data_IF_198638498220
#
_entry.id   IF_198638498220
#
_cell.length_a   1.000
_cell.length_b   1.000
_cell.length_c   1.000
_cell.angle_alpha   90.00
_cell.angle_beta   90.00
_cell.angle_gamma   90.00
#
_symmetry.space_group_name_H-M   'P 1'
#
loop_
_entity.id
_entity.type
_entity.pdbx_description
1 polymer ?
#
# COMPACT_ATOMS: atom_id res chain seq x y z
N UNK A 1 -19.12 49.19 -28.70
CA UNK A 1 -20.53 48.28 -28.23
C UNK A 1 -20.29 47.51 -28.22
N UNK A 2 -20.47 46.52 -26.83
CA UNK A 2 -20.45 44.93 -26.24
C UNK A 2 -21.41 45.59 -24.79
N UNK A 3 -22.40 45.00 -25.08
CA UNK A 3 -23.42 44.43 -23.67
C UNK A 3 -23.42 43.04 -23.74
N UNK A 4 -23.17 42.45 -22.31
CA UNK A 4 -24.51 41.91 -21.96
C UNK A 4 -23.64 41.42 -20.16
N UNK A 5 -24.63 41.29 -19.14
CA UNK A 5 -24.63 41.38 -18.06
C UNK A 5 -25.81 40.30 -18.02
N UNK A 6 -25.60 38.97 -16.79
CA UNK A 6 -26.05 38.08 -16.42
C UNK A 6 -25.59 37.79 -14.64
N UNK A 7 -26.19 38.12 -13.95
CA UNK A 7 -26.83 37.31 -12.75
C UNK A 7 -26.06 36.73 -11.82
N UNK A 8 -25.39 36.77 -10.52
CA UNK A 8 -26.01 36.55 -9.65
C UNK A 8 -27.19 35.65 -8.95
N UNK A 9 -26.44 34.96 -8.40
CA UNK A 9 -27.07 33.99 -6.87
C UNK A 9 -26.56 34.12 -6.05
N UNK A 10 -26.57 34.52 -4.66
CA UNK A 10 -26.34 34.04 -3.25
C UNK A 10 -28.05 33.40 -3.04
N UNK A 11 -27.46 32.23 -2.65
CA UNK A 11 -27.67 31.46 -1.36
C UNK A 11 -26.71 30.99 0.02
N UNK A 12 -27.78 31.48 0.78
CA UNK A 12 -27.73 31.57 2.51
C UNK A 12 -27.44 30.33 3.12
N UNK A 13 -26.34 29.41 3.97
CA UNK A 13 -26.52 28.74 4.83
C UNK A 13 -25.64 28.69 6.42
N UNK A 14 -26.14 29.41 7.34
CA UNK A 14 -25.19 29.37 8.52
C UNK A 14 -25.80 27.65 9.67
N UNK A 15 -24.63 27.51 10.23
CA UNK A 15 -25.10 27.08 11.78
C UNK A 15 -25.16 25.30 11.43
N UNK A 16 -24.10 24.96 12.18
CA UNK A 16 -24.11 23.68 13.46
C UNK A 16 -22.52 23.29 13.90
N UNK A 17 -22.49 24.13 15.39
CA UNK A 17 -22.53 23.14 16.40
C UNK A 17 -20.92 22.17 16.09
N UNK A 18 -19.77 22.71 16.81
CA UNK A 18 -19.39 21.85 17.93
C UNK A 18 -18.07 22.65 18.74
N UNK A 19 -17.71 23.02 19.93
CA UNK A 19 -16.42 23.55 20.62
C UNK A 19 -16.09 22.74 21.46
N UNK A 20 -14.91 22.24 21.29
CA UNK A 20 -14.41 21.58 22.91
C UNK A 20 -13.72 22.63 23.97
N UNK A 21 -14.01 21.99 25.22
CA UNK A 21 -13.95 23.05 26.04
C UNK A 21 -11.71 23.23 26.51
N UNK A 22 -11.42 23.81 27.29
CA UNK A 22 -10.04 24.29 27.47
C UNK A 22 -10.33 23.63 29.20
N UNK A 23 -8.77 22.55 29.26
CA UNK A 23 -8.90 22.02 31.05
C UNK A 23 -8.16 22.67 32.01
N UNK A 24 -8.42 23.17 33.16
CA UNK A 24 -7.65 24.03 34.23
C UNK A 24 -6.67 22.99 34.83
N UNK A 25 -5.98 23.96 35.08
CA UNK A 25 -4.33 23.01 35.75
C UNK A 25 -4.36 23.88 36.84
N UNK A 26 -4.20 22.86 38.06
CA UNK A 26 -4.43 23.10 39.37
C UNK A 26 -3.38 24.06 39.80
N UNK A 27 -3.68 25.11 41.16
CA UNK A 27 -2.87 25.56 41.65
C UNK A 27 -2.41 25.20 43.08
N UNK A 28 -1.18 24.87 43.19
CA UNK A 28 -0.92 24.57 44.53
C UNK A 28 0.05 25.70 45.41
N UNK A 29 -0.76 25.24 46.43
CA UNK A 29 -0.37 26.12 47.75
C UNK A 29 0.17 25.14 49.07
N UNK A 30 1.31 25.57 49.67
CA UNK A 30 1.93 24.66 50.55
C UNK A 30 2.76 25.73 51.19
N UNK A 31 2.47 26.57 52.38
CA UNK A 31 2.69 26.20 53.54
C UNK A 31 4.10 25.89 53.75
N UNK A 32 4.87 26.39 54.62
CA UNK A 32 5.25 26.95 55.65
C UNK A 32 6.77 25.32 56.17
N UNK A 33 7.81 26.30 56.62
CA UNK A 33 8.98 25.43 57.74
C UNK A 33 9.72 24.84 56.77
N UNK A 34 11.11 24.88 57.58
CA UNK A 34 11.72 25.62 58.56
C UNK A 34 13.18 25.18 58.03
N UNK A 35 14.20 26.04 58.68
CA UNK A 35 15.75 25.46 58.64
C UNK A 35 16.78 24.40 57.84
N UNK A 36 17.89 24.21 57.80
CA UNK A 36 18.96 24.89 58.52
C UNK A 36 20.07 24.48 57.46
N UNK A 37 21.37 25.03 57.47
CA UNK A 37 22.52 23.98 57.32
C UNK A 37 22.87 24.56 55.73
N UNK A 38 24.06 25.30 54.75
CA UNK A 38 25.45 25.41 55.05
C UNK A 38 25.58 24.51 53.81
N UNK A 39 26.44 25.20 52.86
CA UNK A 39 27.83 25.64 52.89
C UNK A 39 27.72 26.40 51.17
N UNK A 40 28.55 27.45 51.52
CA UNK A 40 28.64 28.35 50.58
C UNK A 40 30.25 28.46 49.65
N UNK A 41 30.71 28.84 48.44
CA UNK A 41 31.74 28.95 47.60
C UNK A 41 31.55 29.90 46.28
N UNK A 42 31.16 31.18 46.77
CA UNK A 42 32.72 32.26 46.45
C UNK A 42 33.11 31.93 45.10
N UNK A 43 32.81 33.31 44.67
CA UNK A 43 33.86 33.76 43.39
C UNK A 43 33.04 34.94 42.60
N UNK A 44 33.15 36.27 41.80
CA UNK A 44 34.28 36.58 42.16
C UNK A 44 33.87 37.95 42.49
N UNK A 45 33.84 38.86 43.10
CA UNK A 45 34.92 40.41 42.71
C UNK A 45 34.15 41.31 41.37
N UNK A 46 33.63 42.64 41.72
CA UNK A 46 33.86 43.66 42.76
C UNK A 46 32.93 44.54 42.09
N UNK A 47 32.09 45.16 43.54
CA UNK A 47 31.25 46.42 43.91
C UNK A 47 32.54 47.17 43.74
N UNK A 48 32.43 48.73 44.69
CA UNK A 48 30.95 49.50 44.56
C UNK A 48 30.72 50.65 44.30
N UNK A 49 29.69 51.52 44.97
CA UNK A 49 29.69 52.41 45.11
C UNK A 49 28.90 54.17 43.89
N UNK A 50 28.52 54.14 44.43
CA UNK A 50 27.69 55.61 44.48
C UNK A 50 27.77 56.05 44.12
N UNK A 51 26.87 57.24 43.13
CA UNK A 51 27.07 58.68 42.91
C UNK A 51 25.15 58.96 42.91
N UNK A 52 24.43 59.22 43.94
CA UNK A 52 23.59 60.31 44.07
C UNK A 52 22.33 60.55 42.67
N UNK A 53 21.46 59.71 43.24
CA UNK A 53 19.75 60.77 42.67
C UNK A 53 20.16 62.60 41.94
N UNK A 54 20.18 62.74 40.94
CA UNK A 54 19.72 63.69 40.59
C UNK A 54 18.10 63.47 39.58
N UNK A 55 17.27 64.28 39.89
CA UNK A 55 15.96 64.37 39.21
C UNK A 55 16.12 65.11 38.02
N UNK A 56 17.20 64.61 37.03
CA UNK A 56 17.35 64.88 35.64
C UNK A 56 15.68 65.07 34.81
N UNK A 57 14.86 66.27 35.11
CA UNK A 57 14.14 66.88 34.08
C UNK A 57 14.45 65.89 33.58
N UNK A 58 13.39 64.75 32.74
CA UNK A 58 12.42 64.06 31.86
C UNK A 58 11.97 65.53 30.77
N UNK A 59 13.16 65.58 29.60
CA UNK A 59 13.09 66.28 28.47
C UNK A 59 11.85 65.74 27.81
N UNK A 60 10.59 65.94 27.25
CA UNK A 60 9.99 65.29 25.95
C UNK A 60 10.78 64.67 24.95
N UNK A 61 10.91 63.34 25.59
CA UNK A 61 12.08 62.09 24.27
C UNK A 61 10.91 62.26 22.94
N UNK A 62 11.28 62.97 21.81
CA UNK A 62 10.92 63.45 21.05
C UNK A 62 10.41 61.98 20.16
N UNK A 63 9.09 61.53 19.58
CA UNK A 63 8.21 60.45 19.31
C UNK A 63 9.37 60.41 18.28
N UNK A 64 10.11 58.42 18.52
CA UNK A 64 10.92 58.28 17.31
C UNK A 64 9.59 58.14 16.43
N UNK A 65 10.19 58.82 15.43
CA UNK A 65 9.37 58.24 14.28
C UNK A 65 9.49 56.97 13.69
N UNK A 66 8.22 56.24 13.66
CA UNK A 66 7.69 54.91 13.35
C UNK A 66 8.11 55.04 11.98
N UNK A 67 8.97 54.08 11.86
CA UNK A 67 9.23 53.87 10.43
C UNK A 67 8.40 53.09 9.74
N UNK A 68 7.04 53.75 9.25
CA UNK A 68 6.08 53.05 8.31
C UNK A 68 6.60 52.63 7.44
N UNK A 69 7.86 52.53 6.32
CA UNK A 69 8.32 51.52 5.68
C UNK A 69 8.62 50.13 6.39
N UNK A 70 8.92 49.87 7.19
CA UNK A 70 9.56 49.24 8.00
C UNK A 70 8.40 48.04 8.51
N UNK A 71 7.17 48.55 8.97
CA UNK A 71 6.12 47.89 9.15
C UNK A 71 5.13 47.76 8.20
N UNK A 72 5.63 48.24 7.33
CA UNK A 72 4.53 48.01 6.06
C UNK A 72 5.04 46.70 5.25
N UNK A 73 6.62 46.41 5.18
CA UNK A 73 7.51 45.46 4.93
C UNK A 73 7.17 44.29 5.31
N UNK A 74 7.08 44.36 6.53
CA UNK A 74 6.77 43.64 7.81
C UNK A 74 4.68 42.93 7.54
N UNK A 75 4.17 43.50 7.38
CA UNK A 75 2.66 43.35 7.18
C UNK A 75 2.48 42.26 5.98
N UNK A 76 3.19 42.54 4.93
CA UNK A 76 3.00 42.14 3.88
C UNK A 76 3.98 40.63 3.71
N UNK A 77 5.40 40.79 4.33
CA UNK A 77 6.13 38.98 4.59
C UNK A 77 4.96 38.27 5.15
N UNK A 78 4.65 39.12 6.36
CA UNK A 78 3.68 37.99 7.09
C UNK A 78 2.47 37.13 6.28
N UNK A 79 1.90 38.11 5.45
CA UNK A 79 0.96 37.45 4.39
C UNK A 79 1.42 36.49 3.23
N UNK A 80 2.62 37.04 3.33
CA UNK A 80 3.23 36.43 2.27
C UNK A 80 3.32 34.77 3.17
N UNK A 81 3.84 34.47 4.34
CA UNK A 81 4.46 33.53 4.76
C UNK A 81 2.93 32.45 4.88
N UNK A 82 1.89 33.40 5.75
CA UNK A 82 0.51 32.84 6.00
C UNK A 82 0.36 32.04 4.59
N UNK A 83 0.20 32.73 3.30
CA UNK A 83 -0.40 32.25 1.88
C UNK A 83 0.50 30.60 1.53
N UNK A 84 1.75 31.00 1.61
CA UNK A 84 2.98 29.69 0.92
C UNK A 84 2.54 28.64 2.26
N UNK A 85 2.53 29.04 3.32
CA UNK A 85 1.89 27.71 4.66
C UNK A 85 0.65 27.26 4.35
N UNK A 86 -0.48 27.75 3.97
CA UNK A 86 -1.28 27.43 3.29
C UNK A 86 -1.31 26.46 2.15
N UNK A 87 -0.98 27.34 1.34
CA UNK A 87 -0.18 26.45 -0.22
C UNK A 87 0.46 25.31 0.29
N UNK A 88 1.28 25.08 0.55
CA UNK A 88 2.25 24.10 1.32
C UNK A 88 1.39 22.85 1.88
N UNK A 89 0.61 23.48 2.70
CA UNK A 89 0.03 22.24 3.13
C UNK A 89 -1.46 21.94 2.39
N UNK A 90 -2.17 22.30 1.71
CA UNK A 90 -3.15 22.03 0.76
C UNK A 90 -2.37 21.25 -0.40
N UNK A 91 -1.26 21.70 -1.13
CA UNK A 91 -0.62 20.63 -2.03
C UNK A 91 0.42 19.59 -1.06
N UNK A 92 0.44 19.60 0.04
CA UNK A 92 1.27 18.47 0.44
C UNK A 92 0.07 17.26 1.25
N UNK A 93 -1.48 18.10 1.48
CA UNK A 93 -2.39 16.95 1.97
C UNK A 93 -2.70 16.20 0.05
N UNK A 94 -2.78 17.02 -0.69
CA UNK A 94 -3.14 16.79 -1.95
C UNK A 94 -2.06 15.36 -2.32
N UNK A 95 -0.57 15.55 -2.49
CA UNK A 95 0.28 14.56 -2.51
C UNK A 95 0.37 13.25 -1.28
N UNK A 96 -0.27 13.83 -0.53
CA UNK A 96 -0.64 12.54 0.69
C UNK A 96 -1.69 12.15 0.27
N UNK A 97 -2.91 12.41 -0.34
CA UNK A 97 -3.79 11.88 -0.30
C UNK A 97 -3.94 10.76 -1.82
N UNK A 98 -3.17 11.09 -2.39
CA UNK A 98 -2.29 10.32 -4.08
C UNK A 98 -1.57 9.52 -3.47
N UNK A 99 -1.02 9.56 -2.68
CA UNK A 99 -0.15 8.47 -2.55
C UNK A 99 -0.59 7.75 -1.57
N UNK A 100 -1.38 7.83 -1.26
CA UNK A 100 -1.87 6.87 0.21
C UNK A 100 -3.27 6.09 -0.59
N UNK A 101 -3.61 6.79 -1.87
CA UNK A 101 -5.05 6.23 -2.32
C UNK A 101 -4.35 4.45 -3.16
N UNK A 102 -2.78 5.21 -4.36
CA UNK A 102 -2.26 4.10 -4.77
C UNK A 102 -2.02 2.91 -3.76
N UNK A 103 -1.30 3.18 -2.31
CA UNK A 103 -1.38 1.78 -1.57
C UNK A 103 -2.37 0.70 -0.70
N UNK A 104 -3.70 1.31 -1.30
CA UNK A 104 -5.34 0.71 -0.89
C UNK A 104 -5.83 0.66 -2.27
N UNK A 105 -5.12 0.23 -2.90
CA UNK A 105 -6.06 -0.06 -4.34
C UNK A 105 -5.39 -2.09 -4.39
N UNK A 106 -6.19 -2.47 -3.92
CA UNK A 106 -6.72 -4.06 -4.30
C UNK A 106 -6.93 -4.35 -6.13
N UNK A 107 -5.83 -4.96 -6.69
CA UNK A 107 -5.98 -5.42 -8.01
C UNK A 107 -6.24 -6.90 -8.48
N UNK A 108 -7.09 -7.10 -8.87
CA UNK A 108 -7.10 -8.29 -9.90
C UNK A 108 -6.34 -8.81 -10.53
N UNK A 109 -5.24 -9.97 -10.24
CA UNK A 109 -4.17 -10.51 -10.97
C UNK A 109 -4.63 -11.93 -10.92
N UNK A 110 -3.82 -12.50 -12.65
CA UNK A 110 -3.41 -13.84 -12.83
C UNK A 110 -1.95 -14.23 -12.19
N UNK A 111 -2.07 -15.64 -11.40
CA UNK A 111 -1.16 -16.08 -11.46
C UNK A 111 0.30 -15.66 -12.06
N UNK A 112 0.50 -15.42 -13.08
CA UNK A 112 1.49 -14.55 -14.34
C UNK A 112 1.81 -13.23 -14.13
N UNK A 113 0.32 -12.64 -14.07
CA UNK A 113 0.66 -11.35 -13.66
C UNK A 113 1.13 -10.67 -12.01
N UNK A 114 0.97 -11.80 -11.14
CA UNK A 114 1.31 -11.77 -9.91
C UNK A 114 2.84 -11.64 -9.97
N UNK A 115 3.59 -12.65 -10.77
CA UNK A 115 5.08 -12.80 -10.56
C UNK A 115 5.74 -11.98 -11.30
N UNK A 116 5.11 -11.39 -12.71
CA UNK A 116 5.76 -9.93 -13.16
C UNK A 116 5.44 -9.12 -12.55
N UNK A 117 4.57 -8.46 -12.00
CA UNK A 117 4.79 -7.69 -10.80
C UNK A 117 5.42 -7.74 -9.55
N UNK A 118 5.52 -8.82 -9.23
CA UNK A 118 6.78 -8.99 -7.98
C UNK A 118 8.26 -9.20 -8.18
N UNK A 119 8.22 -9.24 -9.64
CA UNK A 119 10.05 -9.10 -10.25
C UNK A 119 10.00 -7.63 -10.07
N UNK A 120 8.77 -6.71 -10.56
CA UNK A 120 9.41 -5.28 -11.01
C UNK A 120 9.48 -4.47 -9.46
N UNK A 121 7.62 -4.71 -8.92
CA UNK A 121 7.57 -4.12 -7.20
C UNK A 121 7.63 -5.88 -6.65
N UNK A 122 8.91 -5.00 -5.77
CA UNK A 122 8.90 -5.98 -4.23
C UNK A 122 7.99 -5.64 -3.24
N UNK A 123 6.85 -4.75 -3.74
CA UNK A 123 6.00 -4.10 -2.60
C UNK A 123 5.13 -5.18 -1.93
N UNK A 124 4.48 -4.61 -0.51
CA UNK A 124 3.92 -5.52 0.08
C UNK A 124 2.83 -4.96 0.04
N UNK A 125 1.96 -5.03 -0.81
CA UNK A 125 0.48 -4.60 -0.96
C UNK A 125 -0.15 -5.37 -0.98
N UNK A 126 -1.59 -5.74 -0.89
CA UNK A 126 -2.67 -6.41 -0.66
C UNK A 126 -2.55 -6.80 -2.28
N UNK A 127 -2.84 -8.16 -2.86
CA UNK A 127 -3.51 -8.25 -4.39
C UNK A 127 -4.40 -9.28 -4.29
N UNK A 128 -5.29 -9.52 -4.91
CA UNK A 128 -6.08 -10.90 -5.29
C UNK A 128 -5.86 -11.40 -6.01
N UNK A 129 -5.26 -12.67 -6.25
CA UNK A 129 -5.04 -13.37 -7.31
C UNK A 129 -6.27 -14.32 -7.49
N UNK A 130 -6.68 -14.34 -8.55
CA UNK A 130 -7.62 -14.95 -9.04
C UNK A 130 -7.12 -15.43 -10.33
N UNK A 131 -7.80 -17.37 -10.01
CA UNK A 131 -6.94 -18.12 -10.64
C UNK A 131 -8.41 -19.21 -10.68
N UNK A 132 -7.91 -20.65 -11.39
CA UNK A 132 -8.72 -21.72 -10.90
C UNK A 132 -7.58 -22.57 -9.87
N UNK A 133 -8.23 -23.48 -9.20
CA UNK A 133 -7.39 -24.44 -8.22
C UNK A 133 -7.26 -25.61 -9.08
N UNK A 134 -6.22 -26.15 -8.59
CA UNK A 134 -5.38 -27.19 -9.81
C UNK A 134 -5.73 -28.73 -9.20
N UNK A 135 -6.44 -29.52 -9.37
CA UNK A 135 -6.82 -30.90 -9.46
C UNK A 135 -5.70 -31.69 -8.25
N UNK A 136 -6.31 -31.86 -7.49
CA UNK A 136 -5.43 -33.06 -6.41
C UNK A 136 -3.98 -32.51 -5.61
N UNK A 137 -3.96 -30.40 -6.05
CA UNK A 137 -3.53 -29.41 -5.04
C UNK A 137 -3.34 -29.07 -3.71
N UNK A 138 -4.73 -29.86 -3.16
CA UNK A 138 -5.18 -29.24 -1.74
C UNK A 138 -4.93 -29.81 -0.87
N UNK A 139 -3.52 -29.67 -0.35
CA UNK A 139 -2.80 -30.25 1.03
C UNK A 139 -3.28 -29.42 2.10
N UNK A 140 -3.42 -30.69 3.27
CA UNK A 140 -3.14 -29.93 4.63
C UNK A 140 -2.17 -30.43 5.31
N UNK A 141 -1.06 -29.41 5.31
CA UNK A 141 0.32 -29.47 6.17
C UNK A 141 0.37 -30.58 7.49
N UNK A 142 -0.49 -29.52 8.40
CA UNK A 142 -0.71 -30.58 9.47
C UNK A 142 -1.90 -30.49 10.43
N UNK A 143 -2.05 -32.12 10.85
CA UNK A 143 -3.00 -32.19 11.09
C UNK A 143 -3.75 -31.13 12.46
N UNK A 144 -2.86 -30.55 12.88
CA UNK A 144 -3.58 -29.84 14.50
C UNK A 144 -3.06 -28.42 13.92
N UNK A 145 -3.04 -28.08 13.38
CA UNK A 145 -2.56 -26.39 12.64
C UNK A 145 -3.99 -26.29 10.69
N UNK A 146 -4.83 -25.08 11.18
CA UNK A 146 -5.77 -25.28 10.10
C UNK A 146 -4.99 -24.39 8.92
N UNK A 147 -3.54 -24.70 8.76
CA UNK A 147 -2.72 -24.18 7.54
C UNK A 147 -3.72 -25.32 6.55
N UNK A 148 -4.01 -24.83 4.98
CA UNK A 148 -3.76 -25.11 3.86
C UNK A 148 -3.09 -24.99 2.77
N UNK A 149 -2.84 -25.74 2.33
CA UNK A 149 -1.84 -25.15 0.52
C UNK A 149 -2.80 -25.47 0.00
N UNK A 150 -2.66 -25.11 -1.56
CA UNK A 150 -3.67 -25.50 -2.95
C UNK A 150 -2.83 -24.62 -3.51
N UNK A 151 -2.39 -25.14 -4.86
CA UNK A 151 -2.38 -24.32 -5.76
C UNK A 151 -3.16 -23.81 -7.25
N UNK A 152 -2.88 -22.63 -7.32
CA UNK A 152 -3.75 -21.34 -8.20
C UNK A 152 -2.90 -21.71 -10.06
N UNK A 153 -3.87 -21.57 -11.01
CA UNK A 153 -3.15 -21.54 -12.05
C UNK A 153 -4.14 -21.12 -12.82
N UNK A 154 -3.66 -20.19 -13.78
CA UNK A 154 -3.96 -19.59 -14.92
C UNK A 154 -4.15 -20.50 -16.42
N UNK A 155 -3.59 -21.66 -16.59
CA UNK A 155 -3.48 -22.46 -17.42
C UNK A 155 -2.18 -22.22 -17.75
N UNK A 156 -1.16 -21.43 -17.84
CA UNK A 156 0.26 -21.05 -18.50
C UNK A 156 0.67 -21.00 -16.81
N UNK A 157 1.04 -20.32 -15.40
CA UNK A 157 1.70 -20.18 -14.73
C UNK A 157 1.00 -20.83 -13.57
N UNK A 158 1.70 -21.67 -12.20
CA UNK A 158 0.72 -21.99 -11.45
C UNK A 158 1.71 -21.72 -10.03
N UNK A 159 0.87 -21.09 -9.18
CA UNK A 159 1.43 -20.82 -8.24
C UNK A 159 0.73 -21.41 -6.48
N UNK A 160 1.81 -21.31 -6.41
CA UNK A 160 1.22 -22.12 -4.41
C UNK A 160 0.87 -21.01 -3.37
N UNK A 161 -0.26 -21.55 -2.73
CA UNK A 161 -1.28 -20.61 -2.02
C UNK A 161 -1.07 -21.14 -0.53
N UNK A 162 -0.30 -20.49 0.25
CA UNK A 162 -0.93 -21.09 2.17
C UNK A 162 -2.03 -20.05 2.53
N UNK A 163 -2.65 -20.65 3.10
CA UNK A 163 -3.89 -20.28 3.54
C UNK A 163 -4.51 -20.22 5.13
N UNK A 164 -4.33 -20.45 6.18
CA UNK A 164 -5.00 -19.74 7.44
C UNK A 164 -5.84 -19.99 7.42
N UNK A 165 -6.71 -20.94 7.73
CA UNK A 165 -7.95 -20.91 8.13
C UNK A 165 -8.98 -22.33 7.66
N UNK A 166 -10.13 -21.99 7.31
CA UNK A 166 -11.55 -22.84 6.96
C UNK A 166 -12.09 -22.19 5.54
N UNK A 167 -11.52 -23.37 4.43
CA UNK A 167 -12.12 -22.90 3.77
C UNK A 167 -13.42 -22.83 3.23
N UNK A 168 -13.83 -21.69 2.26
CA UNK A 168 -15.31 -21.86 2.25
C UNK A 168 -16.08 -23.18 1.72
N UNK A 169 -17.17 -23.58 2.50
CA UNK A 169 -18.23 -24.82 1.57
C UNK A 169 -17.82 -25.32 -0.33
N UNK A 170 -18.01 -23.58 -0.42
CA UNK A 170 -17.54 -23.89 -2.18
C UNK A 170 -16.59 -23.98 -2.78
N UNK A 171 -15.40 -23.45 -1.62
CA UNK A 171 -14.20 -24.41 -2.43
C UNK A 171 -13.76 -25.37 -2.88
N UNK A 172 -13.82 -25.91 -4.29
CA UNK A 172 -13.79 -27.15 -5.03
C UNK A 172 -12.15 -27.04 -6.11
N UNK A 173 -11.68 -28.21 -5.97
CA UNK A 173 -10.69 -28.23 -7.44
C UNK A 173 -10.88 -28.06 -8.53
N UNK A 174 -10.67 -27.37 -9.81
CA UNK A 174 -11.38 -27.25 -11.04
C UNK A 174 -12.19 -25.85 -10.84
N UNK A 175 -12.23 -25.51 -9.98
CA UNK A 175 -13.23 -24.56 -9.63
C UNK A 175 -12.25 -22.94 -9.59
N UNK A 176 -13.18 -21.79 -9.94
CA UNK A 176 -12.85 -20.55 -10.22
C UNK A 176 -12.46 -19.81 -8.58
N UNK A 177 -11.28 -19.71 -8.26
CA UNK A 177 -11.33 -18.59 -6.67
C UNK A 177 -10.48 -17.70 -7.08
N UNK A 178 -10.97 -16.56 -6.00
CA UNK A 178 -10.00 -15.27 -5.84
C UNK A 178 -9.65 -15.09 -4.03
N UNK A 179 -8.28 -14.82 -4.66
CA UNK A 179 -7.62 -15.26 -3.40
C UNK A 179 -6.76 -13.44 -2.96
N UNK A 180 -7.28 -13.59 -1.79
CA UNK A 180 -6.94 -11.88 -1.13
C UNK A 180 -5.33 -12.61 -0.53
N UNK A 181 -4.37 -11.46 -0.48
CA UNK A 181 -3.34 -12.08 0.24
C UNK A 181 -1.94 -11.16 -0.17
N UNK A 182 -0.88 -11.53 0.09
CA UNK A 182 0.33 -11.04 0.00
C UNK A 182 1.53 -11.83 -0.81
N UNK A 183 2.44 -11.64 -1.78
CA UNK A 183 3.71 -12.37 -2.13
C UNK A 183 4.64 -12.62 -1.16
N UNK A 184 4.83 -13.44 -0.81
CA UNK A 184 6.23 -13.52 -0.11
C UNK A 184 7.45 -14.48 -0.54
N UNK A 185 8.59 -13.71 -0.35
CA UNK A 185 9.48 -14.84 -1.12
C UNK A 185 9.77 -15.82 -0.54
N UNK A 186 9.85 -16.65 -1.05
CA UNK A 186 10.18 -18.63 -0.59
C UNK A 186 11.62 -18.43 0.22
N UNK A 187 11.64 -18.75 1.37
CA UNK A 187 12.60 -19.12 2.70
C UNK A 187 12.87 -20.56 2.45
N UNK A 188 14.28 -20.84 2.78
CA UNK A 188 15.16 -22.25 2.37
C UNK A 188 13.71 -23.02 3.11
N UNK A 189 13.34 -22.71 4.32
CA UNK A 189 12.81 -23.28 5.32
C UNK A 189 11.85 -24.41 4.74
N UNK A 190 10.72 -23.72 3.76
CA UNK A 190 9.56 -24.06 3.18
C UNK A 190 9.73 -25.02 1.89
N UNK A 191 11.24 -25.34 1.12
CA UNK A 191 11.21 -26.05 0.06
C UNK A 191 11.45 -27.31 0.54
N UNK A 192 12.15 -27.56 1.53
CA UNK A 192 11.81 -29.31 2.15
C UNK A 192 10.80 -29.72 2.04
N UNK A 193 9.56 -29.20 2.36
CA UNK A 193 8.14 -29.57 3.31
C UNK A 193 7.62 -29.58 1.65
N UNK A 194 7.76 -28.87 0.28
CA UNK A 194 7.05 -28.83 -0.85
C UNK A 194 7.91 -29.79 -1.46
N UNK A 195 9.07 -30.27 -1.45
CA UNK A 195 9.60 -31.83 -1.97
C UNK A 195 8.86 -33.09 -2.44
N UNK A 196 7.80 -33.30 -1.54
CA UNK A 196 7.39 -34.28 -1.45
C UNK A 196 6.13 -34.04 -1.65
N UNK A 197 5.30 -33.44 -2.16
CA UNK A 197 3.66 -33.18 -2.45
C UNK A 197 3.43 -32.95 -4.02
N UNK A 198 2.70 -33.38 -4.72
CA UNK A 198 1.94 -33.30 -5.86
C UNK A 198 1.91 -31.58 -6.14
N UNK A 199 2.90 -30.91 -5.95
CA UNK A 199 2.87 -29.54 -6.66
C UNK A 199 3.47 -29.60 -8.23
N UNK A 200 2.46 -29.19 -9.42
CA UNK A 200 2.44 -29.03 -10.74
C UNK A 200 4.12 -28.30 -11.03
N UNK A 201 4.96 -29.35 -11.64
CA UNK A 201 6.61 -29.04 -11.60
C UNK A 201 6.58 -27.08 -11.60
N UNK A 202 5.73 -26.89 -12.62
CA UNK A 202 6.28 -25.10 -12.70
C UNK A 202 5.51 -24.55 -11.54
N UNK A 203 5.17 -24.80 -10.49
CA UNK A 203 4.83 -24.17 -9.06
C UNK A 203 6.23 -24.33 -8.47
N UNK A 204 6.68 -24.77 -8.80
CA UNK A 204 8.29 -25.30 -7.80
C UNK A 204 9.15 -24.94 -8.33
N UNK A 205 9.00 -23.63 -9.83
CA UNK A 205 9.94 -23.04 -10.44
C UNK A 205 9.91 -21.68 -9.82
N UNK A 206 8.56 -21.25 -8.99
CA UNK A 206 8.57 -19.74 -9.01
C UNK A 206 9.12 -20.07 -7.30
N UNK A 207 10.18 -18.60 -7.11
CA UNK A 207 10.94 -18.22 -5.77
C UNK A 207 9.53 -17.68 -4.96
N UNK A 208 8.36 -17.29 -5.52
CA UNK A 208 8.02 -16.74 -4.20
C UNK A 208 6.42 -17.65 -4.04
N UNK A 209 5.97 -17.44 -2.43
CA UNK A 209 4.22 -18.27 -2.33
C UNK A 209 3.23 -17.14 -2.12
N UNK A 210 2.14 -17.60 -2.25
CA UNK A 210 1.41 -16.33 -1.70
C UNK A 210 0.40 -16.85 -0.71
N UNK A 211 0.53 -15.86 0.10
CA UNK A 211 0.18 -16.36 1.82
C UNK A 211 -1.08 -15.10 1.73
N UNK A 212 -2.23 -16.07 1.90
CA UNK A 212 -3.59 -15.39 1.60
C UNK A 212 -4.35 -15.46 2.90
N UNK A 213 -4.66 -14.17 3.09
CA UNK A 213 -5.71 -13.57 4.42
C UNK A 213 -7.02 -14.32 4.19
N UNK A 214 -7.79 -14.24 2.76
CA UNK A 214 -9.13 -14.38 2.68
C UNK A 214 -9.30 -15.32 1.27
N UNK A 215 -9.97 -16.71 1.57
CA UNK A 215 -10.56 -17.18 -0.01
C UNK A 215 -12.16 -17.18 -0.18
N UNK A 216 -12.30 -16.34 -1.63
CA UNK A 216 -13.57 -15.98 -1.69
C UNK A 216 -13.72 -17.47 -2.90
N UNK A 217 -14.22 -18.43 -2.48
CA UNK A 217 -15.30 -19.53 -3.86
C UNK A 217 -16.28 -18.18 -3.99
N UNK A 218 -16.91 -18.02 -5.11
CA UNK A 218 -18.17 -18.51 -5.61
C UNK A 218 -18.85 -19.47 -6.56
N UNK A 219 -20.28 -19.93 -6.96
CA UNK A 219 -20.88 -20.85 -7.42
C UNK A 219 -20.61 -19.49 -9.29
N UNK A 220 -20.84 -18.85 -9.07
CA UNK A 220 -21.28 -17.57 -10.22
C UNK A 220 -20.23 -17.37 -10.95
N UNK A 221 -20.00 -17.54 -12.58
CA UNK A 221 -18.95 -16.44 -13.20
C UNK A 221 -18.81 -15.27 -13.35
N UNK A 222 -19.69 -14.96 -12.48
CA UNK A 222 -20.16 -13.41 -12.25
C UNK A 222 -19.07 -12.61 -11.71
N UNK A 223 -18.86 -13.45 -10.18
CA UNK A 223 -17.88 -12.59 -9.43
C UNK A 223 -16.32 -12.92 -9.93
N UNK A 224 -16.33 -13.62 -11.12
CA UNK A 224 -14.67 -13.47 -11.84
C UNK A 224 -14.59 -12.09 -12.42
N UNK A 225 -13.61 -11.64 -11.74
CA UNK A 225 -13.04 -9.71 -12.00
C UNK A 225 -13.08 -10.38 -14.04
N UNK A 226 -13.87 -9.04 -14.55
CA UNK A 226 -13.24 -9.66 -16.01
C UNK A 226 -11.58 -9.51 -16.56
N UNK A 227 -11.18 -8.61 -16.21
CA UNK A 227 -9.53 -8.90 -15.86
C UNK A 227 -9.18 -10.21 -16.07
N UNK A 228 -9.46 -10.79 -15.06
CA UNK A 228 -9.04 -12.25 -14.48
C UNK A 228 -9.67 -13.50 -15.71
N UNK A 229 -10.81 -12.94 -16.12
CA UNK A 229 -11.51 -13.86 -16.55
C UNK A 229 -11.68 -13.75 -18.33
N UNK A 230 -10.94 -12.54 -18.72
CA UNK A 230 -10.60 -12.54 -19.99
C UNK A 230 -9.13 -12.97 -20.33
N UNK A 231 -8.50 -13.17 -19.22
CA UNK A 231 -6.49 -13.74 -18.99
C UNK A 231 -7.18 -15.25 -18.92
N UNK A 232 -7.74 -15.86 -18.44
CA UNK A 232 -7.96 -17.43 -18.54
C UNK A 232 -8.40 -17.58 -19.92
N UNK A 233 -9.30 -16.86 -20.48
CA UNK A 233 -9.51 -17.20 -21.77
C UNK A 233 -8.70 -17.26 -23.20
N UNK A 234 -7.94 -15.94 -22.97
CA UNK A 234 -7.04 -15.38 -23.61
C UNK A 234 -5.99 -17.14 -23.57
N UNK A 235 -5.25 -17.21 -22.20
CA UNK A 235 -4.45 -18.52 -21.77
C UNK A 235 -5.00 -19.75 -22.69
N UNK A 236 -6.54 -20.07 -22.17
CA UNK A 236 -6.60 -21.65 -23.14
C UNK A 236 -6.87 -21.20 -24.92
N UNK A 237 -7.13 -20.29 -25.08
CA UNK A 237 -6.65 -20.05 -26.63
C UNK A 237 -5.00 -20.42 -27.21
N UNK A 238 -4.41 -20.36 -26.20
CA UNK A 238 -2.96 -20.25 -26.41
C UNK A 238 -2.41 -21.46 -26.46
N UNK A 239 -3.11 -22.19 -25.31
CA UNK A 239 -2.58 -23.47 -25.39
C UNK A 239 -3.47 -24.57 -26.03
N UNK A 240 -5.02 -24.47 -26.60
CA UNK A 240 -5.36 -24.91 -27.67
C UNK A 240 -4.46 -24.65 -29.44
N UNK A 241 -4.30 -23.27 -29.31
CA UNK A 241 -3.02 -22.92 -30.53
C UNK A 241 -1.89 -23.99 -30.92
N UNK A 242 -1.29 -24.02 -29.07
CA UNK A 242 -0.16 -24.71 -29.10
C UNK A 242 -0.21 -25.97 -29.15
N UNK A 243 -1.41 -26.53 -28.78
CA UNK A 243 -1.97 -28.55 -28.83
C UNK A 243 -2.27 -28.43 -30.33
N UNK A 244 -2.55 -28.01 -30.99
CA UNK A 244 -3.51 -27.70 -32.11
C UNK A 244 -1.84 -27.85 -32.89
N UNK A 245 -0.81 -26.93 -32.91
CA UNK A 245 0.36 -26.84 -33.90
C UNK A 245 1.03 -27.98 -33.33
N UNK A 246 1.47 -28.54 -32.44
CA UNK A 246 2.22 -29.41 -31.79
C UNK A 246 1.00 -31.47 -32.10
N UNK A 247 0.21 -31.23 -32.02
CA UNK A 247 -0.93 -32.39 -32.98
C UNK A 247 -0.25 -32.20 -34.61
N UNK A 248 -0.33 -30.92 -35.51
CA UNK A 248 0.25 -31.01 -37.13
C UNK A 248 1.93 -31.67 -36.96
N UNK A 249 2.52 -30.64 -36.17
CA UNK A 249 3.89 -31.62 -36.09
C UNK A 249 3.85 -33.21 -36.02
N UNK A 250 3.23 -33.20 -35.28
CA UNK A 250 3.64 -34.74 -34.65
C UNK A 250 2.84 -36.01 -36.07
N UNK A 251 1.77 -34.95 -36.72
CA UNK A 251 1.00 -35.61 -37.95
C UNK A 251 2.23 -35.66 -38.85
N UNK A 252 3.09 -34.74 -38.94
CA UNK A 252 4.03 -34.42 -40.13
C UNK A 252 5.05 -35.19 -39.87
N UNK A 253 5.75 -35.47 -38.57
CA UNK A 253 6.51 -36.26 -38.35
C UNK A 253 6.15 -37.97 -38.47
N UNK A 254 4.91 -38.22 -37.97
CA UNK A 254 4.22 -39.51 -38.75
C UNK A 254 4.24 -39.93 -39.72
N UNK A 255 3.71 -39.00 -40.73
CA UNK A 255 4.02 -39.08 -42.14
C UNK A 255 4.95 -39.19 -42.86
N UNK A 256 5.69 -38.62 -42.23
CA UNK A 256 7.28 -38.57 -42.68
C UNK A 256 8.33 -40.22 -42.50
N UNK A 257 7.73 -40.57 -40.87
CA UNK A 257 8.17 -41.54 -40.74
C UNK A 257 7.45 -42.98 -41.38
N UNK A 258 6.97 -43.00 -41.83
CA UNK A 258 5.37 -43.71 -42.35
C UNK A 258 5.95 -43.82 -44.09
N UNK A 259 6.83 -42.77 -44.43
CA UNK A 259 7.08 -42.80 -46.01
C UNK A 259 8.95 -42.86 -45.87
N UNK A 260 9.52 -42.87 -44.71
CA UNK A 260 11.10 -43.66 -44.75
C UNK A 260 11.00 -45.34 -44.61
N UNK A 261 9.56 -45.63 -43.60
CA UNK A 261 9.46 -47.11 -43.47
C UNK A 261 9.21 -47.48 -44.91
N UNK A 262 8.23 -47.08 -45.68
CA UNK A 262 7.95 -47.50 -47.07
C UNK A 262 9.19 -47.92 -48.00
N UNK A 263 9.93 -46.95 -47.83
CA UNK A 263 10.99 -46.52 -48.84
C UNK A 263 12.57 -48.06 -48.82
N UNK A 264 12.15 -48.52 -47.74
CA UNK A 264 13.24 -49.26 -47.20
C UNK A 264 12.86 -50.85 -47.31
N UNK A 265 11.38 -51.34 -47.70
CA UNK A 265 11.16 -52.76 -48.07
C UNK A 265 11.32 -52.51 -49.50
N UNK A 266 11.16 -51.88 -50.52
CA UNK A 266 11.04 -51.49 -51.61
C UNK A 266 12.95 -51.81 -52.10
N UNK A 267 13.46 -52.23 -51.86
CA UNK A 267 15.03 -51.96 -52.35
C UNK A 267 15.28 -53.71 -51.94
#
# INVERSE_FOLDING_TARGET
MASSRLLSSRRLLPALLHTPSPVPIPRAAAAAAGEVGGTPVASFLRRPARFFSSAARRGPARPRATDIGARARQLQSRRLWTYALTFGCAAGFVVTVLATFQDQLVFYLTPTDALARYATDRSKSRVRLGGLVLEGSVAHPSASSSEIEFVVTDLITDVLVRYEGALPDLFREGHSVVVEGFLKPFTDDLRRDTAGRKVSDKARDCECFFSATEVLAKHDEKYMPKEVGEALERNKKKLEEEAAAAAAASQESATAAVALDGAKSSS
#
